data_IF_861795976976
#
_entry.id   IF_861795976976
#
_cell.length_a   1.000
_cell.length_b   1.000
_cell.length_c   1.000
_cell.angle_alpha   90.00
_cell.angle_beta   90.00
_cell.angle_gamma   90.00
#
_symmetry.space_group_name_H-M   'P 1'
#
loop_
_entity.id
_entity.type
_entity.pdbx_description
1 polymer ?
#
# COMPACT_ATOMS: atom_id res chain seq x y z
N UNK A 1 24.26 -0.37 6.34
CA UNK A 1 23.52 -0.91 5.17
C UNK A 1 21.47 0.32 5.05
N UNK A 2 21.50 0.62 4.17
CA UNK A 2 19.73 1.46 4.37
C UNK A 2 18.89 0.11 5.38
N UNK A 3 18.11 0.30 6.18
CA UNK A 3 17.33 -0.48 7.21
C UNK A 3 16.45 -1.27 6.62
N UNK A 4 15.82 -0.56 5.32
CA UNK A 4 14.94 -1.24 4.38
C UNK A 4 15.57 -2.55 3.29
N UNK A 5 16.80 -2.40 3.24
CA UNK A 5 17.18 -3.35 2.54
C UNK A 5 17.81 -4.99 3.61
N UNK A 6 18.07 -4.57 4.87
CA UNK A 6 18.68 -5.46 5.79
C UNK A 6 17.03 -5.87 6.46
N UNK A 7 16.30 -5.49 6.53
CA UNK A 7 14.19 -6.06 6.77
C UNK A 7 14.11 -7.13 5.19
N UNK A 8 14.21 -6.34 4.71
CA UNK A 8 13.96 -7.46 2.78
C UNK A 8 15.20 -8.49 3.36
N UNK A 9 16.58 -8.23 3.32
CA UNK A 9 17.17 -9.48 3.43
C UNK A 9 16.66 -10.81 4.59
N UNK A 10 16.70 -10.05 5.72
CA UNK A 10 16.14 -11.08 6.97
C UNK A 10 14.77 -11.58 6.55
N UNK A 11 13.86 -10.89 5.78
CA UNK A 11 12.40 -11.79 5.59
C UNK A 11 12.45 -12.77 4.39
N UNK A 12 13.40 -12.42 3.61
CA UNK A 12 13.64 -13.67 2.58
C UNK A 12 14.94 -14.87 3.67
N UNK A 13 14.88 -14.53 4.38
CA UNK A 13 15.75 -15.90 5.30
C UNK A 13 14.26 -16.46 5.78
N UNK A 14 13.58 -15.70 6.79
CA UNK A 14 12.25 -16.47 6.72
C UNK A 14 11.34 -17.15 6.56
N UNK A 15 11.21 -17.04 5.14
CA UNK A 15 10.11 -16.82 4.14
C UNK A 15 8.72 -16.08 4.85
N UNK A 16 8.86 -14.89 5.13
CA UNK A 16 8.16 -14.13 5.53
C UNK A 16 8.23 -12.72 4.65
N UNK A 17 8.68 -12.47 2.77
CA UNK A 17 9.39 -11.87 2.29
C UNK A 17 8.01 -10.81 1.77
N UNK A 18 7.49 -11.65 1.36
CA UNK A 18 6.01 -11.26 0.83
C UNK A 18 5.75 -10.09 2.17
N UNK A 19 4.60 -10.74 2.92
CA UNK A 19 4.63 -9.71 4.10
C UNK A 19 5.29 -8.77 4.75
N UNK A 20 6.30 -8.95 4.98
CA UNK A 20 7.54 -7.98 5.25
C UNK A 20 7.35 -7.09 4.36
N UNK A 21 7.84 -7.28 2.66
CA UNK A 21 7.89 -6.40 1.61
C UNK A 21 6.44 -5.28 1.47
N UNK A 22 5.01 -6.01 1.89
CA UNK A 22 4.10 -5.04 1.87
C UNK A 22 3.83 -4.19 3.31
N UNK A 23 4.48 -4.42 4.53
CA UNK A 23 4.81 -3.90 5.30
C UNK A 23 5.65 -2.33 4.97
N UNK A 24 6.91 -3.11 4.76
CA UNK A 24 7.66 -1.96 3.60
C UNK A 24 7.18 -0.93 2.83
N UNK A 25 6.18 -1.62 1.61
CA UNK A 25 5.96 -0.57 0.81
C UNK A 25 4.62 0.26 1.50
N UNK A 26 3.92 0.22 3.08
CA UNK A 26 3.18 0.75 3.64
C UNK A 26 3.52 2.05 3.75
N UNK A 27 3.30 3.50 4.35
CA UNK A 27 3.12 4.65 4.75
C UNK A 27 4.61 5.19 5.46
N UNK A 28 4.54 3.90 6.41
CA UNK A 28 5.81 3.70 7.30
C UNK A 28 6.83 2.91 7.16
N UNK A 29 7.24 2.65 5.98
CA UNK A 29 8.16 1.26 5.78
C UNK A 29 8.88 1.55 6.30
N UNK A 30 10.29 2.66 6.83
CA UNK A 30 11.29 2.69 6.87
C UNK A 30 11.16 2.68 8.67
N UNK A 31 10.01 3.17 9.43
CA UNK A 31 9.98 2.52 10.55
C UNK A 31 9.75 1.34 10.95
N UNK A 32 8.59 0.57 10.27
CA UNK A 32 8.71 -0.83 9.90
C UNK A 32 10.09 -1.85 9.46
N UNK A 33 10.72 -1.33 8.57
CA UNK A 33 12.28 -1.76 8.66
C UNK A 33 13.29 -1.73 9.31
N UNK A 34 13.44 -0.16 10.74
CA UNK A 34 13.59 -0.61 11.36
C UNK A 34 13.03 -1.24 12.89
N UNK A 35 12.20 -1.57 12.65
CA UNK A 35 11.47 -2.58 13.99
C UNK A 35 11.40 -4.04 13.49
N UNK A 36 11.79 -4.32 12.34
CA UNK A 36 12.44 -5.40 11.81
C UNK A 36 13.39 -6.10 12.29
N UNK A 37 14.48 -4.79 11.76
CA UNK A 37 16.26 -5.04 12.15
C UNK A 37 16.52 -4.87 14.02
N UNK A 38 15.59 -4.44 14.31
CA UNK A 38 15.75 -3.97 15.88
C UNK A 38 14.82 -5.57 16.30
N UNK A 39 14.09 -6.13 16.16
CA UNK A 39 13.92 -7.63 16.61
C UNK A 39 15.35 -9.06 16.48
N UNK A 40 15.69 -8.86 15.18
CA UNK A 40 16.85 -9.36 14.89
C UNK A 40 18.49 -9.37 15.59
N UNK A 41 18.36 -7.70 16.35
CA UNK A 41 19.99 -7.77 16.64
C UNK A 41 19.17 -7.92 18.35
N UNK A 42 17.81 -8.02 18.72
CA UNK A 42 17.67 -8.35 20.03
C UNK A 42 17.44 -9.90 20.36
N UNK A 43 17.42 -10.88 19.16
CA UNK A 43 17.08 -12.71 18.96
C UNK A 43 18.98 -12.38 19.34
N UNK A 44 19.72 -12.02 18.74
CA UNK A 44 20.84 -12.41 18.08
C UNK A 44 21.95 -11.80 19.56
N UNK A 45 21.84 -10.83 20.15
CA UNK A 45 22.28 -9.67 20.75
C UNK A 45 23.36 -9.22 20.12
N UNK A 46 22.85 -8.75 18.76
CA UNK A 46 24.09 -8.31 17.58
C UNK A 46 23.60 -6.29 17.73
N UNK A 47 25.03 -5.80 17.77
CA UNK A 47 24.87 -4.25 18.28
C UNK A 47 24.95 -3.78 16.87
N UNK A 48 25.03 -4.50 15.81
CA UNK A 48 25.42 -3.57 14.53
C UNK A 48 24.02 -4.49 12.99
N UNK A 49 23.38 -3.96 12.54
CA UNK A 49 21.89 -4.70 11.77
C UNK A 49 22.64 -5.72 10.99
N UNK A 50 23.97 -5.33 10.69
CA UNK A 50 24.54 -6.15 9.41
C UNK A 50 25.58 -7.89 10.27
N UNK A 51 26.06 -7.06 11.03
CA UNK A 51 25.91 -8.71 12.18
C UNK A 51 24.46 -9.28 12.31
N UNK A 52 23.56 -8.71 13.08
CA UNK A 52 22.26 -9.40 13.14
C UNK A 52 21.89 -10.23 11.95
N UNK A 53 21.98 -10.09 10.63
CA UNK A 53 21.55 -10.17 9.48
C UNK A 53 22.40 -11.28 9.36
N UNK A 54 24.32 -11.51 9.39
CA UNK A 54 25.02 -12.56 9.16
C UNK A 54 24.97 -13.75 10.43
N UNK A 55 24.57 -13.62 11.32
CA UNK A 55 23.87 -14.31 12.85
C UNK A 55 22.75 -15.49 12.37
N UNK A 56 21.83 -14.46 11.95
CA UNK A 56 20.26 -15.45 11.44
C UNK A 56 20.73 -16.19 10.17
N UNK A 57 21.32 -15.32 9.37
CA UNK A 57 22.15 -16.04 7.96
C UNK A 57 22.76 -17.62 8.55
N UNK A 58 22.97 -17.83 9.48
CA UNK A 58 24.12 -19.24 9.99
C UNK A 58 23.21 -19.92 10.68
N UNK A 59 21.93 -19.39 11.21
CA UNK A 59 21.42 -19.96 12.60
C UNK A 59 20.19 -20.24 12.21
N UNK A 60 19.81 -21.77 11.64
CA UNK A 60 18.22 -22.14 11.26
C UNK A 60 17.37 -21.59 12.73
N UNK A 61 18.13 -21.73 13.95
CA UNK A 61 17.66 -21.89 15.08
C UNK A 61 16.95 -20.05 15.30
N UNK A 62 17.67 -19.25 14.70
CA UNK A 62 17.51 -17.44 14.88
C UNK A 62 16.49 -17.23 13.56
N UNK A 63 16.60 -17.80 12.13
CA UNK A 63 15.57 -18.22 11.78
C UNK A 63 14.33 -18.12 11.77
N UNK A 64 13.83 -19.30 12.35
CA UNK A 64 12.73 -19.87 13.48
C UNK A 64 12.42 -18.47 14.47
N UNK A 65 13.29 -18.14 15.55
CA UNK A 65 13.09 -17.19 16.48
C UNK A 65 12.79 -15.93 15.59
N UNK A 66 13.12 -15.50 14.81
CA UNK A 66 12.76 -14.03 14.12
C UNK A 66 10.92 -14.21 13.18
N UNK A 67 11.15 -15.61 12.56
CA UNK A 67 10.09 -15.83 12.02
C UNK A 67 8.99 -15.55 13.44
N UNK A 68 9.27 -16.62 14.16
CA UNK A 68 7.78 -16.72 15.25
C UNK A 68 7.86 -14.68 15.65
N UNK A 69 9.03 -13.79 16.20
CA UNK A 69 8.58 -12.49 16.39
C UNK A 69 7.85 -12.27 15.27
N UNK A 70 8.32 -12.03 14.24
CA UNK A 70 7.61 -11.48 13.00
C UNK A 70 5.96 -11.97 13.29
N UNK A 71 5.09 -13.27 12.97
CA UNK A 71 4.19 -13.77 13.42
C UNK A 71 3.26 -13.10 14.47
N UNK A 72 4.45 -13.30 15.69
CA UNK A 72 3.84 -12.71 17.03
C UNK A 72 3.80 -11.04 16.86
N UNK A 73 4.29 -10.38 15.98
CA UNK A 73 4.16 -8.99 16.02
C UNK A 73 3.63 -8.53 14.85
N UNK A 74 2.86 -9.62 13.86
CA UNK A 74 2.11 -8.73 13.20
C UNK A 74 1.01 -7.95 12.96
N UNK A 75 0.64 -7.85 14.27
CA UNK A 75 -0.94 -7.08 14.16
C UNK A 75 0.02 -5.29 13.89
N UNK A 76 0.80 -5.57 14.56
CA UNK A 76 1.94 -3.97 15.86
C UNK A 76 2.37 -3.77 14.21
N UNK A 77 3.32 -4.74 13.84
CA UNK A 77 3.88 -4.38 12.43
C UNK A 77 2.85 -3.58 11.33
N UNK A 78 1.51 -4.18 11.17
CA UNK A 78 0.74 -4.18 10.18
C UNK A 78 -0.05 -2.52 10.64
N UNK A 79 -0.35 -2.49 11.82
CA UNK A 79 -0.98 -1.07 12.78
C UNK A 79 -0.11 -0.11 11.59
N UNK A 80 1.68 -0.17 12.54
CA UNK A 80 2.67 0.70 12.24
C UNK A 80 2.61 1.41 10.71
N UNK A 81 2.84 0.14 9.80
CA UNK A 81 3.21 0.16 8.28
C UNK A 81 1.80 1.16 7.62
N UNK A 82 0.64 1.09 8.17
CA UNK A 82 -0.85 1.34 7.34
C UNK A 82 -1.39 2.14 9.05
N UNK A 83 -1.05 2.87 9.72
CA UNK A 83 -1.78 4.15 10.45
C UNK A 83 -1.90 5.33 9.98
N UNK A 84 -1.39 5.70 9.05
CA UNK A 84 -1.74 7.24 8.12
C UNK A 84 -2.78 6.80 7.21
N UNK A 85 -3.05 5.68 6.77
CA UNK A 85 -4.18 4.90 5.72
C UNK A 85 -5.18 4.85 6.26
N UNK A 86 -5.20 4.09 7.39
CA UNK A 86 -6.12 3.71 8.48
C UNK A 86 -7.25 5.19 9.34
N UNK A 87 -6.59 6.17 9.12
CA UNK A 87 -7.02 7.78 8.93
C UNK A 87 -7.61 7.68 8.25
N UNK A 88 -7.43 7.61 6.80
CA UNK A 88 -8.68 8.28 5.83
C UNK A 88 -9.89 7.60 5.75
N UNK A 89 -9.88 5.94 6.00
CA UNK A 89 -10.64 5.10 6.17
C UNK A 89 -11.86 5.20 7.43
N UNK A 90 -11.24 6.09 8.18
CA UNK A 90 -11.53 6.21 9.77
C UNK A 90 -12.31 7.30 9.27
N UNK A 91 -11.53 9.14 8.51
CA UNK A 91 -12.66 10.01 8.37
C UNK A 91 -13.59 9.55 7.54
N UNK A 92 -13.45 8.47 6.66
CA UNK A 92 -15.08 8.31 5.52
C UNK A 92 -16.27 7.86 6.42
N UNK A 93 -15.53 7.26 7.27
CA UNK A 93 -16.68 6.18 8.11
C UNK A 93 -17.19 7.43 9.44
N UNK A 94 -16.31 8.18 9.84
CA UNK A 94 -16.90 9.35 10.51
C UNK A 94 -17.68 10.32 9.75
N UNK A 95 -17.15 10.93 8.72
CA UNK A 95 -18.05 11.32 7.53
C UNK A 95 -19.77 10.73 6.95
N UNK A 96 -19.16 9.52 7.06
CA UNK A 96 -20.57 8.81 7.17
C UNK A 96 -21.69 8.91 8.38
N UNK A 97 -21.07 8.62 9.58
CA UNK A 97 -21.60 8.81 10.47
C UNK A 97 -22.55 10.13 11.26
N UNK A 98 -21.52 11.20 10.68
CA UNK A 98 -22.49 12.60 10.88
C UNK A 98 -23.77 12.97 10.25
N UNK A 99 -24.96 13.63 10.54
CA UNK A 99 -26.15 13.55 9.98
C UNK A 99 -25.98 14.36 8.56
N UNK A 100 -24.58 15.00 7.95
CA UNK A 100 -24.33 16.25 6.87
C UNK A 100 -24.45 15.17 5.95
N UNK A 101 -25.65 15.42 4.91
CA UNK A 101 -25.69 15.10 3.94
C UNK A 101 -25.13 15.32 2.87
N UNK A 102 -24.16 16.44 2.85
CA UNK A 102 -23.61 16.79 1.86
C UNK A 102 -22.00 16.00 1.63
N UNK A 103 -21.64 15.89 3.05
CA UNK A 103 -20.08 15.43 3.12
C UNK A 103 -20.13 14.05 2.60
N UNK A 104 -21.51 13.05 3.44
CA UNK A 104 -21.53 11.59 2.86
C UNK A 104 -22.09 11.70 1.10
N UNK A 105 -22.27 12.87 0.48
CA UNK A 105 -22.35 12.81 -0.81
C UNK A 105 -21.19 13.44 -1.81
N UNK A 106 -20.42 14.13 -0.66
CA UNK A 106 -19.47 14.92 -1.50
C UNK A 106 -18.35 13.92 -2.45
N UNK A 107 -18.28 12.82 -1.92
CA UNK A 107 -17.67 11.87 -3.28
C UNK A 107 -18.07 11.41 -4.68
N UNK A 108 -19.93 11.38 -4.73
CA UNK A 108 -20.83 11.32 -5.63
C UNK A 108 -20.64 12.36 -6.47
N UNK A 109 -20.83 13.89 -5.85
CA UNK A 109 -20.98 14.84 -6.03
C UNK A 109 -19.55 15.15 -7.26
N UNK A 110 -18.43 14.72 -6.79
CA UNK A 110 -16.71 15.10 -6.55
C UNK A 110 -16.65 14.04 -8.16
N UNK A 111 -16.95 12.68 -8.25
CA UNK A 111 -17.33 11.84 -9.41
C UNK A 111 -18.15 12.38 -10.44
N UNK A 112 -18.90 12.63 -9.93
CA UNK A 112 -19.99 13.59 -10.83
C UNK A 112 -19.55 14.77 -11.92
N UNK A 113 -18.41 15.96 -11.02
CA UNK A 113 -18.26 17.01 -11.31
C UNK A 113 -17.28 16.47 -12.48
N UNK A 114 -16.17 15.63 -12.38
CA UNK A 114 -15.10 14.99 -13.26
C UNK A 114 -15.89 14.39 -14.21
N UNK A 115 -17.18 13.64 -13.97
CA UNK A 115 -17.57 12.88 -15.36
C UNK A 115 -18.16 13.94 -16.53
N UNK A 116 -18.67 14.45 -15.80
CA UNK A 116 -19.50 15.88 -16.22
C UNK A 116 -17.97 16.54 -17.14
N UNK A 117 -17.45 17.22 -17.17
CA UNK A 117 -16.24 17.94 -16.95
C UNK A 117 -15.70 17.13 -18.31
N UNK A 118 -15.31 15.87 -18.08
CA UNK A 118 -14.80 15.47 -18.94
C UNK A 118 -15.74 14.66 -20.21
N UNK A 119 -16.90 14.72 -19.95
CA UNK A 119 -17.91 14.57 -21.20
C UNK A 119 -17.89 15.99 -21.74
N UNK A 120 -18.19 16.84 -21.33
CA UNK A 120 -17.78 18.50 -21.59
C UNK A 120 -16.85 18.89 -22.54
N UNK A 121 -15.65 18.53 -22.02
CA UNK A 121 -14.48 18.59 -22.79
C UNK A 121 -13.93 17.81 -24.09
N UNK A 122 -14.87 16.64 -24.08
CA UNK A 122 -14.77 15.38 -24.83
C UNK A 122 -15.53 16.20 -26.44
N UNK A 123 -16.82 16.99 -26.04
CA UNK A 123 -17.93 17.75 -26.99
C UNK A 123 -16.75 18.38 -27.53
N UNK A 124 -16.76 19.42 -26.74
CA UNK A 124 -16.04 20.06 -27.29
C UNK A 124 -14.84 20.45 -27.88
N UNK A 125 -13.97 19.19 -27.29
CA UNK A 125 -12.79 19.03 -28.44
C UNK A 125 -13.05 18.21 -29.54
N UNK A 126 -14.23 18.01 -30.04
CA UNK A 126 -14.88 16.91 -31.25
C UNK A 126 -15.72 17.90 -31.78
N UNK A 127 -16.56 18.62 -31.44
CA UNK A 127 -17.37 19.54 -32.03
C UNK A 127 -16.90 21.36 -32.39
N UNK A 128 -16.37 21.19 -31.61
CA UNK A 128 -15.64 22.82 -31.56
C UNK A 128 -14.37 22.66 -32.85
N UNK A 129 -14.06 24.01 -33.08
CA UNK A 129 -13.00 24.19 -34.16
C UNK A 129 -11.84 24.83 -33.50
N UNK A 130 -10.77 23.89 -32.93
CA UNK A 130 -9.40 24.03 -32.24
C UNK A 130 -8.43 24.54 -33.15
N UNK A 131 -8.41 26.15 -32.59
CA UNK A 131 -6.47 26.48 -33.11
C UNK A 131 -5.45 25.32 -33.28
N UNK A 132 -5.14 25.40 -34.31
CA UNK A 132 -3.77 24.83 -34.84
C UNK A 132 -2.87 24.45 -34.02
N UNK A 133 -2.73 25.57 -33.01
CA UNK A 133 -1.40 25.64 -32.69
C UNK A 133 -2.02 25.41 -30.60
N UNK A 134 -3.12 24.97 -30.52
CA UNK A 134 -3.60 24.31 -29.14
C UNK A 134 -4.02 22.71 -29.33
N UNK A 135 -4.09 22.31 -30.71
CA UNK A 135 -4.53 20.58 -30.49
C UNK A 135 -3.71 19.94 -30.05
N UNK A 136 -2.31 19.88 -30.07
CA UNK A 136 -1.58 18.92 -29.29
C UNK A 136 -1.92 19.20 -27.66
N UNK A 137 -2.03 20.03 -27.01
CA UNK A 137 -2.51 20.78 -25.69
C UNK A 137 -4.25 19.64 -25.66
N UNK A 138 -4.91 19.76 -26.67
CA UNK A 138 -6.31 18.98 -26.85
C UNK A 138 -6.10 17.11 -26.94
N UNK A 139 -4.96 17.25 -27.42
CA UNK A 139 -4.79 15.48 -26.79
C UNK A 139 -4.28 15.20 -26.41
N UNK A 140 -3.39 16.12 -25.62
CA UNK A 140 -2.65 15.42 -24.44
C UNK A 140 -3.54 15.65 -23.22
N UNK A 141 -4.20 16.46 -22.73
CA UNK A 141 -5.63 16.78 -22.18
C UNK A 141 -6.41 15.28 -21.62
N UNK A 142 -7.00 15.57 -23.07
CA UNK A 142 -7.65 14.13 -23.48
C UNK A 142 -7.22 12.84 -22.90
N UNK A 143 -5.63 12.89 -23.33
CA UNK A 143 -5.36 11.43 -22.71
C UNK A 143 -4.98 10.96 -20.97
N UNK A 144 -4.69 12.67 -20.85
CA UNK A 144 -4.83 12.18 -19.38
C UNK A 144 -6.48 12.09 -18.77
N UNK A 145 -7.44 12.57 -18.76
CA UNK A 145 -8.41 12.27 -18.15
C UNK A 145 -9.26 11.07 -18.63
N UNK A 146 -8.87 10.09 -19.63
CA UNK A 146 -9.14 9.04 -20.36
C UNK A 146 -8.54 7.90 -19.16
N UNK A 147 -6.81 8.56 -19.13
CA UNK A 147 -6.03 7.29 -18.76
C UNK A 147 -6.16 7.40 -17.15
N UNK A 148 -6.04 8.55 -16.33
CA UNK A 148 -6.20 8.62 -15.17
C UNK A 148 -7.36 8.88 -14.53
N UNK A 149 -8.22 10.09 -14.71
CA UNK A 149 -9.66 10.79 -13.93
C UNK A 149 -10.44 9.54 -14.02
N UNK A 150 -10.52 8.82 -15.21
CA UNK A 150 -11.55 8.03 -15.21
C UNK A 150 -11.59 6.43 -15.04
N UNK A 151 -9.97 6.08 -14.94
CA UNK A 151 -9.69 5.21 -14.66
C UNK A 151 -9.38 5.07 -12.86
N UNK A 152 -9.12 6.18 -12.21
CA UNK A 152 -9.30 6.38 -10.57
C UNK A 152 -10.30 6.31 -10.37
N UNK A 153 -11.16 6.80 -10.75
CA UNK A 153 -12.71 6.62 -10.61
C UNK A 153 -13.41 5.35 -10.64
N UNK A 154 -13.03 4.95 -11.66
CA UNK A 154 -13.79 3.33 -11.74
C UNK A 154 -13.03 2.50 -10.95
N UNK A 155 -11.56 2.73 -10.49
CA UNK A 155 -10.92 1.44 -9.66
C UNK A 155 -11.63 2.25 -7.96
N UNK A 156 -12.17 3.47 -7.97
CA UNK A 156 -12.68 3.54 -6.82
C UNK A 156 -14.04 2.91 -6.67
N UNK A 157 -14.58 3.22 -7.18
CA UNK A 157 -15.91 2.26 -7.22
C UNK A 157 -16.26 0.86 -7.51
N UNK A 158 -15.52 0.58 -8.24
CA UNK A 158 -15.27 -0.81 -8.52
C UNK A 158 -14.50 -1.68 -7.26
N UNK A 159 -13.70 -1.05 -7.20
CA UNK A 159 -12.32 -1.55 -6.30
C UNK A 159 -11.09 -2.00 -7.15
N UNK A 160 -9.99 -2.19 -7.27
CA UNK A 160 -9.19 -2.39 -7.81
C UNK A 160 -9.16 -3.93 -6.85
N UNK A 161 -8.45 -5.12 -7.52
CA UNK A 161 -8.38 -6.45 -7.04
C UNK A 161 -8.13 -6.90 -5.55
N UNK A 162 -8.15 -5.79 -4.82
CA UNK A 162 -7.20 -5.77 -2.91
C UNK A 162 -8.54 -6.78 -2.38
N UNK A 163 -9.61 -7.21 -2.73
CA UNK A 163 -10.11 -8.07 -1.77
C UNK A 163 -9.40 -9.98 -2.85
N UNK A 164 -8.88 -9.91 -3.89
CA UNK A 164 -8.03 -11.42 -3.88
C UNK A 164 -6.97 -11.29 -3.27
N UNK A 165 -5.95 -10.08 -2.85
CA UNK A 165 -4.87 -9.89 -2.48
C UNK A 165 -5.15 -10.41 -0.87
N UNK A 166 -5.81 -10.06 -0.04
CA UNK A 166 -6.19 -10.30 1.16
C UNK A 166 -6.71 -12.12 1.44
N UNK A 167 -7.11 -12.79 0.75
CA UNK A 167 -7.20 -13.96 0.28
C UNK A 167 -6.31 -14.86 -0.04
N UNK A 168 -5.51 -13.93 -0.63
CA UNK A 168 -4.19 -15.20 -1.06
C UNK A 168 -3.04 -14.96 0.12
N UNK A 169 -2.96 -13.94 0.63
CA UNK A 169 -2.48 -13.25 2.08
C UNK A 169 -2.53 -14.42 3.50
N UNK A 170 -4.38 -14.43 3.35
CA UNK A 170 -4.50 -15.66 4.30
C UNK A 170 -4.22 -17.18 3.97
N UNK A 171 -3.85 -17.86 2.69
CA UNK A 171 -3.34 -18.66 2.64
C UNK A 171 -1.98 -18.95 2.25
N UNK A 172 -1.23 -17.85 2.29
CA UNK A 172 0.06 -17.57 2.20
C UNK A 172 0.36 -17.60 3.81
N UNK A 173 -0.06 -17.28 4.65
CA UNK A 173 0.33 -17.00 6.22
C UNK A 173 -0.33 -18.05 6.76
N UNK A 174 -1.09 -19.17 6.55
CA UNK A 174 -1.58 -20.66 6.31
C UNK A 174 -0.61 -21.70 6.00
N UNK A 175 0.42 -21.51 4.99
CA UNK A 175 1.58 -22.22 4.30
C UNK A 175 2.53 -22.23 5.20
N UNK A 176 3.08 -20.86 5.35
CA UNK A 176 4.09 -20.29 6.32
C UNK A 176 3.59 -21.30 8.23
N UNK A 177 3.14 -20.75 8.73
CA UNK A 177 1.85 -21.58 9.85
C UNK A 177 2.46 -23.05 10.21
N UNK A 178 2.29 -23.40 8.70
CA UNK A 178 2.15 -25.12 9.12
C UNK A 178 3.36 -25.90 9.01
N UNK A 179 4.52 -25.17 8.31
CA UNK A 179 6.30 -25.51 8.39
C UNK A 179 7.13 -24.66 10.03
N UNK A 180 6.54 -24.57 10.40
CA UNK A 180 7.44 -23.91 11.59
C UNK A 180 6.20 -24.90 12.70
#
# INVERSE_FOLDING_TARGET
>A
MEPISIALALAKLTGFDKQVGRWLGGDNGEEVASSVVDMAQIITGAKSPEYALQEIQKSEQFQKQLTQALITSEKELNKLAFENTQDARAMQIQALAQNDKFSKRFIYYFAAFWSIFSVVYIVCITFVSIPQDSVRFADTILGFILGTVIATIINFFFGSSSGNEKRTESLDLQDVLSKV
#
